data_IF_232554612267
#
_entry.id   IF_232554612267
#
_cell.length_a   1.000
_cell.length_b   1.000
_cell.length_c   1.000
_cell.angle_alpha   90.00
_cell.angle_beta   90.00
_cell.angle_gamma   90.00
#
_symmetry.space_group_name_H-M   'P 1'
#
loop_
_entity.id
_entity.type
_entity.pdbx_description
1 polymer ?
#
# COMPACT_ATOMS: atom_id res chain seq x y z
N UNK A 1 -33.71 -55.46 8.99
CA UNK A 1 -32.42 -54.85 9.46
C UNK A 1 -32.28 -54.12 10.64
N UNK A 2 -31.56 -53.91 11.52
CA UNK A 2 -31.01 -54.12 12.96
C UNK A 2 -31.65 -52.36 13.44
N UNK A 3 -31.97 -52.12 14.29
CA UNK A 3 -31.89 -50.51 15.37
C UNK A 3 -30.78 -50.15 15.37
N UNK A 4 -30.03 -50.63 15.81
CA UNK A 4 -28.23 -50.18 15.61
C UNK A 4 -27.71 -49.55 14.60
N UNK A 5 -28.34 -50.01 13.28
CA UNK A 5 -27.47 -49.11 12.19
C UNK A 5 -28.45 -48.56 12.16
N UNK A 6 -29.32 -48.01 12.36
CA UNK A 6 -30.24 -46.76 12.52
C UNK A 6 -30.00 -45.66 13.63
N UNK A 7 -29.76 -46.13 14.51
CA UNK A 7 -29.15 -45.62 15.85
C UNK A 7 -27.38 -44.72 15.73
N UNK A 8 -26.68 -45.87 14.94
CA UNK A 8 -25.53 -45.39 14.60
C UNK A 8 -25.68 -44.19 13.43
N UNK A 9 -26.39 -44.17 12.49
CA UNK A 9 -26.97 -43.08 11.68
C UNK A 9 -27.35 -41.59 12.69
N UNK A 10 -28.30 -41.64 13.35
CA UNK A 10 -28.59 -40.71 14.20
C UNK A 10 -27.27 -39.92 15.00
N UNK A 11 -26.60 -40.87 15.74
CA UNK A 11 -25.14 -40.27 16.41
C UNK A 11 -24.18 -39.43 15.00
N UNK A 12 -24.02 -40.30 13.93
CA UNK A 12 -23.01 -39.98 13.00
C UNK A 12 -23.91 -38.31 12.47
N UNK A 13 -25.06 -38.31 12.39
CA UNK A 13 -26.28 -37.41 12.09
C UNK A 13 -25.64 -36.02 13.01
N UNK A 14 -25.89 -36.27 14.24
CA UNK A 14 -25.49 -35.39 15.68
C UNK A 14 -24.34 -34.88 15.40
N UNK A 15 -23.25 -35.82 15.70
CA UNK A 15 -22.62 -35.39 15.23
C UNK A 15 -22.03 -34.63 14.07
N UNK A 16 -22.43 -34.73 12.87
CA UNK A 16 -21.80 -33.55 12.02
C UNK A 16 -22.73 -32.60 11.97
N UNK A 17 -23.85 -32.50 12.85
CA UNK A 17 -24.77 -31.43 13.18
C UNK A 17 -24.11 -30.40 13.99
N UNK A 18 -22.82 -30.69 14.80
CA UNK A 18 -22.14 -30.33 16.10
C UNK A 18 -20.84 -29.86 15.63
N UNK A 19 -20.00 -30.53 14.64
CA UNK A 19 -19.04 -29.90 13.98
C UNK A 19 -19.42 -28.92 12.85
N UNK A 20 -20.85 -28.88 12.18
CA UNK A 20 -20.66 -28.14 11.31
C UNK A 20 -21.38 -26.62 12.22
N UNK A 21 -21.80 -26.81 13.10
CA UNK A 21 -21.83 -25.46 14.29
C UNK A 21 -20.74 -25.04 14.62
N UNK A 22 -19.96 -25.78 15.24
CA UNK A 22 -18.62 -25.41 15.73
C UNK A 22 -17.84 -24.71 14.40
N UNK A 23 -17.52 -25.51 13.39
CA UNK A 23 -17.09 -24.67 12.35
C UNK A 23 -17.62 -23.09 11.75
N UNK A 24 -19.31 -23.03 11.70
CA UNK A 24 -19.78 -21.92 11.25
C UNK A 24 -19.09 -21.04 12.75
N UNK A 25 -19.45 -21.44 13.80
CA UNK A 25 -19.05 -20.27 14.93
C UNK A 25 -17.69 -20.03 14.77
N UNK A 26 -16.30 -21.03 14.49
CA UNK A 26 -15.07 -20.39 14.15
C UNK A 26 -15.06 -19.25 13.10
N UNK A 27 -15.41 -19.88 12.08
CA UNK A 27 -15.73 -19.06 10.78
C UNK A 27 -15.95 -17.28 11.47
N UNK A 28 -17.33 -17.09 11.95
CA UNK A 28 -17.93 -16.29 12.48
C UNK A 28 -16.91 -15.40 13.49
N UNK A 29 -16.05 -16.08 14.50
CA UNK A 29 -15.10 -15.30 14.92
C UNK A 29 -14.16 -15.05 13.97
N UNK A 30 -13.53 -15.65 13.45
CA UNK A 30 -12.40 -14.87 11.89
C UNK A 30 -13.06 -13.86 11.21
N UNK A 31 -14.36 -14.19 10.74
CA UNK A 31 -14.71 -12.53 10.16
C UNK A 31 -14.62 -11.71 11.13
N UNK A 32 -15.37 -12.12 12.21
CA UNK A 32 -15.03 -10.54 13.13
C UNK A 32 -14.01 -10.12 13.33
N UNK A 33 -13.06 -11.03 13.79
CA UNK A 33 -11.67 -10.49 13.84
C UNK A 33 -10.68 -9.82 12.64
N UNK A 34 -11.17 -10.58 11.47
CA UNK A 34 -10.57 -10.01 10.24
C UNK A 34 -10.66 -8.25 9.80
N UNK A 35 -12.41 -8.01 10.30
CA UNK A 35 -13.07 -7.12 9.81
C UNK A 35 -12.13 -6.25 10.85
N UNK A 36 -12.17 -6.69 12.67
CA UNK A 36 -11.30 -5.66 13.12
C UNK A 36 -10.02 -5.19 13.38
N UNK A 37 -9.23 -6.12 12.35
CA UNK A 37 -7.51 -5.78 12.08
C UNK A 37 -7.88 -5.40 10.77
N UNK A 38 -8.36 -5.23 10.04
CA UNK A 38 -9.03 -4.58 8.75
C UNK A 38 -9.03 -2.91 9.13
N UNK A 39 -10.03 -3.02 9.67
CA UNK A 39 -10.15 -1.59 10.40
C UNK A 39 -9.15 -1.03 11.08
N UNK A 40 -8.37 -1.57 12.17
CA UNK A 40 -7.45 -0.92 12.87
C UNK A 40 -6.19 -0.76 11.73
N UNK A 41 -5.77 -1.52 10.96
CA UNK A 41 -4.85 -1.68 9.88
C UNK A 41 -5.25 -0.04 8.98
N UNK A 42 -6.54 0.20 8.42
CA UNK A 42 -6.94 1.20 8.04
C UNK A 42 -7.24 2.58 8.66
N UNK A 43 -7.29 2.58 9.77
CA UNK A 43 -6.80 3.40 11.02
C UNK A 43 -5.54 4.30 11.12
N UNK A 44 -4.49 2.81 11.28
CA UNK A 44 -2.96 3.01 11.64
C UNK A 44 -2.88 4.34 10.35
N UNK A 45 -3.18 3.05 8.94
CA UNK A 45 -2.51 3.99 7.50
C UNK A 45 -3.04 5.10 7.87
N UNK A 46 -4.40 5.48 8.13
CA UNK A 46 -4.64 6.77 8.12
C UNK A 46 -4.07 7.83 9.10
N UNK A 47 -3.98 7.36 10.10
CA UNK A 47 -2.91 8.19 11.05
C UNK A 47 -1.42 8.72 10.63
N UNK A 48 -0.62 7.70 9.93
CA UNK A 48 0.64 7.29 9.27
C UNK A 48 0.98 8.44 8.46
N UNK A 49 -0.24 8.32 7.72
CA UNK A 49 -0.47 9.29 6.67
C UNK A 49 -0.72 10.76 6.95
N UNK A 50 -1.45 10.84 7.79
CA UNK A 50 -1.52 12.19 9.07
C UNK A 50 -0.87 12.71 9.02
N UNK A 51 0.20 11.97 10.04
CA UNK A 51 1.52 12.32 10.75
C UNK A 51 2.61 12.69 9.47
N UNK A 52 2.72 11.73 8.38
CA UNK A 52 3.90 12.45 7.12
C UNK A 52 3.76 13.53 6.26
N UNK A 53 2.18 14.05 6.54
CA UNK A 53 1.54 15.68 5.96
C UNK A 53 2.08 16.67 6.65
N UNK A 54 1.25 16.06 8.31
CA UNK A 54 2.00 17.24 8.86
C UNK A 54 3.42 17.38 9.17
N UNK A 55 4.37 16.54 9.23
CA UNK A 55 5.88 16.65 8.61
C UNK A 55 6.45 16.89 7.68
N UNK A 56 5.48 16.88 6.59
CA UNK A 56 6.05 17.66 5.40
C UNK A 56 5.60 19.38 5.24
N UNK A 57 4.31 19.64 5.92
CA UNK A 57 4.34 21.03 6.09
C UNK A 57 5.11 21.62 7.12
N UNK A 58 5.65 20.89 8.32
CA UNK A 58 6.40 21.29 9.11
C UNK A 58 8.15 21.69 8.38
N UNK A 59 8.62 20.76 7.65
CA UNK A 59 9.62 20.67 6.96
C UNK A 59 9.69 21.99 5.54
N UNK A 60 8.54 22.25 5.30
CA UNK A 60 8.25 23.29 4.34
C UNK A 60 8.25 24.46 4.77
N UNK A 61 7.42 24.84 6.03
CA UNK A 61 7.39 25.74 6.77
C UNK A 61 9.21 25.97 7.01
N UNK A 62 10.07 25.31 7.59
CA UNK A 62 11.30 25.73 8.11
C UNK A 62 11.99 26.06 7.55
N UNK A 63 11.93 25.37 5.89
CA UNK A 63 12.43 25.64 5.00
C UNK A 63 12.26 27.04 4.70
N UNK A 64 10.68 27.67 4.40
CA UNK A 64 10.42 28.61 4.15
C UNK A 64 11.38 30.01 5.15
N UNK A 65 11.23 29.52 6.28
CA UNK A 65 11.68 30.84 7.43
C UNK A 65 13.34 30.41 7.24
N UNK A 66 13.92 29.55 6.72
CA UNK A 66 14.98 29.52 6.28
C UNK A 66 15.97 30.29 5.33
N UNK A 67 15.01 30.27 4.26
CA UNK A 67 15.21 31.20 3.05
C UNK A 67 14.69 32.84 3.25
N UNK A 68 13.88 32.97 4.42
CA UNK A 68 13.26 34.27 4.28
C UNK A 68 14.09 34.51 5.57
N UNK A 69 14.49 34.27 6.55
CA UNK A 69 15.75 35.12 7.82
C UNK A 69 16.87 34.54 7.28
N UNK A 70 17.24 33.71 7.27
CA UNK A 70 18.84 33.02 7.63
C UNK A 70 19.73 34.45 6.31
N UNK A 71 19.29 34.84 5.23
CA UNK A 71 19.89 35.72 4.54
C UNK A 71 19.94 37.09 5.24
N UNK A 72 19.14 37.54 5.81
CA UNK A 72 19.15 38.56 6.96
C UNK A 72 19.87 38.54 7.79
N UNK A 73 19.57 37.30 8.96
CA UNK A 73 20.43 37.32 10.16
C UNK A 73 21.77 37.22 9.39
N UNK A 74 22.54 36.61 8.59
CA UNK A 74 23.82 36.70 7.49
C UNK A 74 24.36 37.28 7.34
N UNK A 75 23.37 38.71 6.89
CA UNK A 75 24.07 39.84 6.26
C UNK A 75 24.25 41.25 7.45
N UNK A 76 23.37 40.30 8.82
CA UNK A 76 23.72 41.40 10.03
C UNK A 76 24.71 41.26 10.53
N UNK A 77 25.40 39.70 10.54
CA UNK A 77 26.72 39.36 11.40
C UNK A 77 27.82 39.32 11.23
N UNK A 78 29.21 40.19 11.31
CA UNK A 78 30.41 39.95 11.19
C UNK A 78 30.47 38.89 10.77
N UNK A 79 31.69 38.87 9.67
CA UNK A 79 31.98 37.82 8.71
C UNK A 79 33.05 36.86 9.39
N UNK A 80 33.72 37.33 10.48
CA UNK A 80 34.45 36.72 11.71
C UNK A 80 33.68 36.08 12.65
N UNK A 81 32.00 36.04 12.74
CA UNK A 81 31.81 36.10 13.76
C UNK A 81 31.95 34.35 13.80
N UNK A 82 32.16 34.04 15.02
CA UNK A 82 31.82 32.21 15.59
C UNK A 82 30.48 32.02 15.43
N UNK A 83 29.46 32.60 15.91
CA UNK A 83 28.04 32.41 15.45
C UNK A 83 27.43 32.44 13.79
N UNK A 84 28.26 32.87 13.05
CA UNK A 84 27.60 33.24 11.57
C UNK A 84 28.81 31.54 11.41
N UNK A 85 29.81 31.36 11.43
CA UNK A 85 30.55 29.72 11.18
C UNK A 85 29.67 29.00 11.78
N UNK A 86 29.19 28.90 12.68
CA UNK A 86 28.41 27.80 13.45
C UNK A 86 27.25 27.32 12.54
N UNK A 87 26.13 28.78 12.01
CA UNK A 87 25.07 28.47 11.11
C UNK A 87 25.20 28.32 9.76
N UNK A 88 26.00 28.31 9.03
CA UNK A 88 26.38 27.69 8.33
C UNK A 88 27.18 26.20 8.38
N UNK A 89 27.77 26.26 9.48
CA UNK A 89 27.93 24.51 9.49
C UNK A 89 27.19 23.77 9.53
N UNK A 90 26.55 24.08 10.72
CA UNK A 90 24.80 23.01 11.29
C UNK A 90 24.08 23.36 9.90
N UNK A 91 24.03 24.21 8.62
CA UNK A 91 23.35 23.96 7.42
C UNK A 91 23.66 22.83 6.88
N UNK A 92 25.32 22.50 6.44
CA UNK A 92 25.65 22.15 5.89
C UNK A 92 25.52 20.34 6.20
N UNK A 93 25.71 20.13 7.73
CA UNK A 93 25.68 18.95 8.34
C UNK A 93 23.85 18.69 7.83
N UNK A 94 22.46 19.40 8.22
CA UNK A 94 21.57 19.31 7.74
C UNK A 94 21.64 18.85 6.62
N UNK A 95 22.05 19.62 5.09
CA UNK A 95 22.22 19.60 3.53
C UNK A 95 22.81 17.57 3.52
N UNK A 96 23.62 17.31 4.49
CA UNK A 96 24.44 16.13 4.15
C UNK A 96 23.47 14.95 5.09
N UNK A 97 22.99 15.37 5.87
CA UNK A 97 22.06 14.08 6.79
C UNK A 97 20.60 14.31 5.59
N UNK A 98 19.97 14.90 5.39
CA UNK A 98 18.79 14.76 4.42
C UNK A 98 19.06 14.66 3.18
N UNK A 99 20.50 14.57 2.01
CA UNK A 99 21.28 13.68 1.38
C UNK A 99 21.04 12.45 1.50
N UNK A 100 21.43 12.16 2.60
CA UNK A 100 21.86 10.85 3.03
C UNK A 100 20.36 10.15 3.46
N UNK A 101 19.67 10.20 3.94
CA UNK A 101 17.64 10.03 4.46
C UNK A 101 17.44 9.96 2.95
N UNK A 102 17.58 10.90 2.04
CA UNK A 102 16.84 10.77 0.58
C UNK A 102 17.55 9.53 -0.35
N UNK A 103 18.54 9.44 0.14
CA UNK A 103 20.06 7.80 -0.99
C UNK A 103 19.02 6.80 -0.18
N UNK A 104 18.60 6.69 0.90
CA UNK A 104 18.46 5.20 1.94
C UNK A 104 17.26 5.09 1.41
N UNK A 105 16.50 5.86 0.90
CA UNK A 105 14.75 6.04 0.45
C UNK A 105 14.83 5.43 -1.22
N UNK A 106 15.57 6.35 -2.00
CA UNK A 106 15.79 5.95 -3.38
C UNK A 106 15.97 4.74 -3.26
N UNK A 107 16.88 4.26 -2.62
CA UNK A 107 17.32 2.60 -2.98
C UNK A 107 16.19 1.84 -2.51
N UNK A 108 15.17 1.97 -1.90
CA UNK A 108 13.82 1.75 -1.95
C UNK A 108 12.81 1.34 -2.29
N UNK A 109 12.87 1.91 -3.39
CA UNK A 109 11.68 3.07 -3.78
C UNK A 109 11.21 2.33 -5.48
N UNK A 110 12.29 1.32 -5.93
CA UNK A 110 11.56 0.88 -7.36
C UNK A 110 10.30 -0.25 -7.67
N UNK A 111 9.74 0.28 -6.37
CA UNK A 111 8.01 0.65 -6.59
C UNK A 111 7.02 1.28 -5.78
N UNK A 112 7.25 2.04 -5.58
CA UNK A 112 6.62 2.83 -4.15
C UNK A 112 6.73 3.85 -3.96
N UNK A 113 6.02 4.93 -5.17
CA UNK A 113 6.52 6.36 -4.82
C UNK A 113 5.29 6.97 -3.63
N UNK A 114 6.48 7.42 -2.77
CA UNK A 114 5.81 8.29 -1.29
C UNK A 114 7.31 9.18 -1.36
N UNK A 115 8.03 9.25 -2.12
CA UNK A 115 8.91 10.66 -2.02
C UNK A 115 8.35 11.70 -2.14
N UNK A 116 8.57 12.83 -1.12
CA UNK A 116 8.10 14.18 -1.52
C UNK A 116 9.21 14.99 -2.44
N UNK A 117 8.17 15.51 -3.19
CA UNK A 117 9.20 16.06 -4.65
C UNK A 117 10.03 16.83 -4.04
N UNK A 118 10.98 17.03 -4.65
CA UNK A 118 12.20 17.76 -4.80
C UNK A 118 11.92 18.53 -4.50
N UNK A 119 12.41 19.49 -3.73
CA UNK A 119 11.91 21.14 -3.32
C UNK A 119 12.73 22.00 -4.14
N UNK A 120 13.14 20.95 -5.56
CA UNK A 120 13.63 22.24 -6.67
C UNK A 120 12.60 22.84 -7.39
N UNK A 121 11.21 22.44 -7.19
CA UNK A 121 10.25 23.33 -8.28
C UNK A 121 9.84 24.41 -6.86
N UNK A 122 10.42 25.44 -6.49
CA UNK A 122 10.06 26.90 -6.13
C UNK A 122 10.66 27.54 -7.13
N UNK A 123 10.13 27.93 -8.07
CA UNK A 123 10.55 29.41 -8.84
C UNK A 123 11.26 30.25 -7.91
N UNK A 124 12.63 30.62 -8.38
CA UNK A 124 13.32 32.06 -7.27
C UNK A 124 12.13 33.21 -7.90
N UNK A 125 11.15 33.73 -6.78
CA UNK A 125 10.69 35.02 -6.46
C UNK A 125 11.43 35.97 -6.75
N UNK A 126 12.63 36.27 -7.90
CA UNK A 126 12.87 37.07 -8.24
C UNK A 126 11.60 38.50 -9.00
N UNK A 127 10.82 39.05 -8.27
CA UNK A 127 10.62 39.93 -7.89
C UNK A 127 11.44 41.12 -7.09
N UNK A 128 12.52 41.49 -7.97
CA UNK A 128 13.07 42.69 -7.56
C UNK A 128 12.20 44.05 -7.77
N UNK A 129 10.80 44.47 -7.19
CA UNK A 129 10.76 45.44 -7.11
C UNK A 129 11.41 46.18 -6.59
N UNK A 130 12.27 47.47 -6.86
CA UNK A 130 12.56 48.42 -6.78
C UNK A 130 11.62 49.15 -6.22
N UNK A 131 11.32 49.42 -4.41
CA UNK A 131 10.59 50.42 -3.95
C UNK A 131 9.69 49.37 -2.75
N UNK A 132 10.15 49.75 -1.61
CA UNK A 132 9.18 49.07 -0.56
C UNK A 132 10.19 47.92 0.20
N UNK A 133 10.88 48.45 1.26
CA UNK A 133 11.61 47.91 2.42
C UNK A 133 10.21 46.81 3.12
N UNK A 134 10.45 45.27 2.83
CA UNK A 134 9.83 44.24 3.52
C UNK A 134 9.52 45.21 4.91
N UNK A 135 8.32 44.91 5.76
CA UNK A 135 7.63 45.27 6.86
C UNK A 135 8.79 44.76 7.93
N UNK A 136 9.45 45.89 8.16
CA UNK A 136 10.17 45.83 9.40
C UNK A 136 9.48 44.76 10.91
N UNK A 137 9.99 43.52 10.62
CA UNK A 137 9.72 42.80 11.84
C UNK A 137 10.27 43.14 12.77
N UNK A 138 9.51 43.41 14.10
CA UNK A 138 10.57 44.09 14.71
C UNK A 138 11.44 43.83 15.02
N UNK A 139 13.08 44.45 15.65
CA UNK A 139 14.47 44.15 15.35
C UNK A 139 14.20 43.16 16.52
N UNK A 140 14.58 41.78 16.57
CA UNK A 140 14.99 41.10 17.32
C UNK A 140 16.12 41.39 17.32
N UNK A 141 17.06 41.87 17.71
CA UNK A 141 18.86 42.03 17.67
C UNK A 141 19.93 40.49 16.88
N UNK A 142 20.03 41.14 15.75
CA UNK A 142 20.97 40.02 14.84
C UNK A 142 21.21 38.72 15.44
N UNK A 143 21.84 38.95 16.78
CA UNK A 143 22.74 37.94 17.88
C UNK A 143 20.84 36.91 18.24
N UNK A 144 19.86 37.93 18.44
CA UNK A 144 19.31 36.71 18.95
C UNK A 144 18.18 35.91 17.66
N UNK A 145 18.06 36.79 16.88
CA UNK A 145 17.31 36.02 15.42
C UNK A 145 18.73 34.65 15.06
N UNK A 146 19.69 35.43 15.05
CA UNK A 146 20.91 33.98 15.04
C UNK A 146 20.57 33.17 16.05
N UNK A 147 20.28 33.62 17.12
CA UNK A 147 20.47 32.09 18.40
C UNK A 147 19.29 31.15 17.98
N UNK A 148 17.70 32.15 17.39
CA UNK A 148 16.47 31.50 17.47
C UNK A 148 16.84 30.48 15.85
N UNK A 149 17.55 30.95 14.87
CA UNK A 149 17.94 30.26 13.75
C UNK A 149 18.79 28.79 13.93
N UNK A 150 19.61 29.21 14.96
CA UNK A 150 20.11 27.96 15.29
C UNK A 150 19.85 27.03 15.74
N UNK A 151 18.71 27.77 16.96
CA UNK A 151 17.68 26.81 18.00
C UNK A 151 16.58 25.88 16.17
N UNK A 152 16.58 26.52 15.70
CA UNK A 152 15.55 26.12 14.64
C UNK A 152 16.32 25.12 13.99
N UNK A 153 17.38 25.43 13.55
CA UNK A 153 18.42 23.94 12.69
C UNK A 153 19.00 22.91 13.45
N UNK A 154 19.21 23.49 15.07
CA UNK A 154 19.09 22.28 15.96
C UNK A 154 17.91 21.03 16.20
N UNK A 155 16.60 21.44 16.50
CA UNK A 155 15.43 20.84 16.40
C UNK A 155 15.19 20.45 14.67
N UNK A 156 15.71 20.65 13.61
CA UNK A 156 15.28 19.81 12.44
C UNK A 156 16.50 18.88 12.31
N UNK A 157 17.69 18.62 12.76
CA UNK A 157 18.31 17.58 12.84
C UNK A 157 18.29 16.75 13.93
N UNK A 158 16.98 16.83 14.95
CA UNK A 158 16.35 15.97 16.13
C UNK A 158 15.70 15.37 15.38
N UNK A 159 14.79 15.97 14.35
CA UNK A 159 13.81 15.56 13.49
C UNK A 159 14.08 14.42 12.80
N UNK A 160 15.15 14.99 12.06
CA UNK A 160 15.68 14.17 10.87
C UNK A 160 16.22 12.95 11.53
N UNK A 161 16.62 12.90 12.66
CA UNK A 161 17.56 11.63 13.58
C UNK A 161 16.27 10.98 13.91
N UNK A 162 15.02 11.45 14.40
CA UNK A 162 14.44 11.02 14.70
C UNK A 162 13.26 9.63 13.11
N UNK A 163 13.20 10.82 12.78
CA UNK A 163 12.97 9.98 11.26
C UNK A 163 13.63 9.34 10.63
N UNK A 164 14.67 9.10 10.80
CA UNK A 164 15.60 7.68 10.18
C UNK A 164 15.69 6.68 11.26
N UNK A 165 15.71 7.42 12.75
CA UNK A 165 15.18 5.98 13.61
C UNK A 165 14.03 5.26 13.30
N UNK A 166 13.14 6.12 12.79
CA UNK A 166 11.60 5.50 12.91
C UNK A 166 11.80 4.80 11.39
N UNK A 167 12.09 5.15 9.78
CA UNK A 167 12.36 4.68 9.00
C UNK A 167 13.34 3.08 8.92
N UNK A 168 14.38 3.08 10.30
CA UNK A 168 14.62 1.83 10.20
C UNK A 168 13.94 0.65 10.93
N UNK A 169 12.87 1.37 12.02
CA UNK A 169 12.38 0.32 12.90
C UNK A 169 10.83 0.20 11.61
N UNK A 170 10.52 0.50 10.88
CA UNK A 170 9.67 0.26 9.68
C UNK A 170 10.10 -0.93 8.65
N UNK A 171 11.77 -0.34 8.57
CA UNK A 171 12.43 -1.82 7.65
C UNK A 171 12.15 -3.25 8.83
N UNK A 172 12.65 -3.01 9.91
CA UNK A 172 12.76 -3.95 10.32
C UNK A 172 11.11 -5.18 10.68
N UNK A 173 9.96 -4.46 10.69
CA UNK A 173 8.81 -4.30 10.84
C UNK A 173 8.68 -4.93 10.01
N UNK A 174 8.73 -4.58 8.31
CA UNK A 174 8.30 -4.85 7.24
C UNK A 174 8.79 -6.05 6.30
N UNK A 175 10.47 -6.40 6.93
CA UNK A 175 10.99 -7.48 6.84
C UNK A 175 10.39 -8.50 7.91
N UNK A 176 9.69 -8.38 8.92
CA UNK A 176 9.51 -9.50 9.84
C UNK A 176 8.26 -10.11 8.89
N UNK A 177 7.30 -8.38 8.46
CA UNK A 177 6.25 -8.98 7.58
C UNK A 177 6.21 -9.88 6.82
N UNK A 178 7.44 -9.58 5.75
CA UNK A 178 7.23 -10.34 4.69
C UNK A 178 8.43 -11.68 4.99
N UNK A 179 8.48 -12.36 6.49
CA UNK A 179 8.93 -13.74 6.65
C UNK A 179 7.83 -13.97 7.07
N UNK A 180 7.13 -13.74 7.72
CA UNK A 180 5.45 -14.20 8.07
C UNK A 180 4.65 -14.58 7.18
N UNK A 181 4.93 -13.73 5.88
CA UNK A 181 3.90 -13.80 4.60
C UNK A 181 4.29 -15.37 3.88
N UNK A 182 5.30 -15.73 3.75
CA UNK A 182 6.01 -16.36 3.66
C UNK A 182 5.90 -17.66 4.28
N UNK A 183 6.10 -17.48 5.96
CA UNK A 183 6.02 -19.49 6.67
C UNK A 183 4.46 -19.70 6.27
N UNK A 184 3.12 -18.42 6.03
CA UNK A 184 1.53 -18.28 5.92
C UNK A 184 1.69 -18.96 4.18
N UNK A 185 2.55 -18.86 3.33
CA UNK A 185 2.42 -19.43 2.13
C UNK A 185 2.65 -20.73 2.43
N UNK A 186 3.68 -20.75 2.77
CA UNK A 186 4.50 -22.59 2.78
C UNK A 186 2.91 -23.23 3.52
N UNK A 187 2.90 -22.67 4.50
CA UNK A 187 1.09 -23.56 4.95
C UNK A 187 0.11 -23.60 3.97
N UNK A 188 -0.35 -22.62 3.66
CA UNK A 188 -1.05 -22.63 2.38
C UNK A 188 -0.90 -23.65 1.64
N UNK A 189 0.18 -23.55 1.02
CA UNK A 189 0.96 -24.84 0.11
C UNK A 189 0.82 -25.89 0.31
N UNK A 190 1.24 -26.56 1.69
CA UNK A 190 0.95 -27.50 2.16
C UNK A 190 -0.36 -28.11 2.71
N UNK A 191 -1.72 -27.09 3.11
CA UNK A 191 -2.71 -27.69 3.04
C UNK A 191 -3.44 -28.03 1.66
N UNK A 192 -2.99 -27.16 0.44
CA UNK A 192 -3.45 -27.54 -1.02
C UNK A 192 -2.84 -28.76 -1.44
N UNK A 193 -1.77 -29.41 -0.78
CA UNK A 193 -0.94 -30.71 -0.99
C UNK A 193 -1.71 -31.52 -0.33
N UNK A 194 -2.55 -31.17 0.81
CA UNK A 194 -2.91 -32.87 1.68
C UNK A 194 -4.77 -32.16 0.77
N UNK A 195 -5.52 -30.95 0.33
CA UNK A 195 -6.72 -31.36 -0.12
C UNK A 195 -6.44 -31.71 -0.90
N UNK A 196 -5.60 -31.64 -2.03
CA UNK A 196 -5.25 -32.76 -3.28
C UNK A 196 -4.95 -34.19 -2.70
N UNK A 197 -4.36 -34.25 -1.96
CA UNK A 197 -4.43 -35.70 -1.25
C UNK A 197 -5.55 -36.47 -0.91
N UNK A 198 -6.38 -35.47 0.15
CA UNK A 198 -7.73 -35.70 0.11
C UNK A 198 -8.29 -36.39 -1.09
N UNK A 199 -8.51 -35.46 -1.90
CA UNK A 199 -9.47 -35.29 -3.04
C UNK A 199 -8.94 -36.57 -4.37
N UNK A 200 -7.70 -37.20 -4.76
CA UNK A 200 -7.20 -38.09 -4.88
C UNK A 200 -7.54 -39.53 -4.04
N UNK A 201 -7.87 -39.38 -2.98
CA UNK A 201 -7.95 -40.40 -2.03
C UNK A 201 -9.42 -40.90 -1.97
N UNK A 202 -10.22 -39.73 -2.29
CA UNK A 202 -11.56 -39.81 -2.47
C UNK A 202 -12.06 -40.55 -4.50
N UNK A 203 -11.12 -39.74 -4.60
CA UNK A 203 -11.00 -40.62 -6.17
C UNK A 203 -10.98 -41.90 -6.62
N UNK A 204 -10.36 -42.47 -5.78
CA UNK A 204 -9.82 -43.75 -6.08
C UNK A 204 -10.84 -44.44 -5.44
N UNK A 205 -11.57 -45.35 -5.48
CA UNK A 205 -12.86 -46.59 -4.90
C UNK A 205 -11.82 -47.68 -5.04
N UNK A 206 -10.45 -47.52 -4.90
CA UNK A 206 -9.59 -48.70 -5.38
C UNK A 206 -8.53 -49.33 -4.20
N UNK A 207 -8.92 -48.89 -2.98
CA UNK A 207 -8.11 -50.00 -1.64
C UNK A 207 -8.79 -49.51 -0.97
N UNK A 208 -8.76 -50.63 0.39
CA UNK A 208 -10.34 -50.61 1.07
C UNK A 208 -9.96 -49.86 2.48
N UNK A 209 -10.85 -49.42 2.88
CA UNK A 209 -11.10 -48.84 4.39
C UNK A 209 -10.47 -50.06 5.42
N UNK A 210 -9.47 -49.61 6.10
CA UNK A 210 -8.64 -50.45 7.11
C UNK A 210 -9.63 -51.11 8.20
N UNK A 211 -9.79 -52.29 7.94
CA UNK A 211 -11.33 -53.01 8.77
C UNK A 211 -10.93 -53.38 10.43
N UNK A 212 -11.58 -52.37 10.72
CA UNK A 212 -11.61 -52.67 12.51
C UNK A 212 -13.02 -54.24 12.52
N UNK A 213 -12.22 -55.04 12.65
CA UNK A 213 -13.22 -56.56 13.03
C UNK A 213 -14.06 -56.82 13.81
N UNK A 214 -15.17 -56.75 13.63
CA UNK A 214 -15.27 -58.44 14.53
C UNK A 214 -15.93 -59.62 13.65
N UNK A 215 -15.50 -60.87 14.18
CA UNK A 215 -15.24 -62.16 13.49
C UNK A 215 -17.28 -62.60 13.73
N UNK A 216 -17.49 -62.78 12.43
CA UNK A 216 -18.90 -63.55 12.73
C UNK A 216 -19.51 -63.76 11.21
N UNK A 217 -19.04 -65.27 10.81
CA UNK A 217 -19.83 -66.06 9.71
C UNK A 217 -20.84 -65.81 8.77
N UNK A 218 -20.62 -66.52 7.95
CA UNK A 218 -21.10 -67.23 6.41
C UNK A 218 -21.48 -66.75 5.53
N UNK A 219 -21.54 -67.15 4.37
CA UNK A 219 -21.68 -67.77 2.99
C UNK A 219 -23.03 -67.19 2.78
N UNK A 220 -23.63 -66.37 1.45
CA UNK A 220 -24.53 -65.73 0.86
C UNK A 220 -24.25 -65.81 -0.49
N UNK A 221 -22.86 -65.92 -0.96
CA UNK A 221 -22.64 -66.13 -2.77
C UNK A 221 -23.80 -67.44 -3.20
N UNK A 222 -24.60 -67.84 -3.41
CA UNK A 222 -24.94 -68.66 -4.09
C UNK A 222 -26.41 -69.14 -4.29
N UNK A 223 -27.47 -67.59 -4.73
CA UNK A 223 -28.97 -67.71 -5.28
C UNK A 223 -29.06 -66.62 -5.67
N UNK A 224 -28.12 -65.98 -7.42
CA UNK A 224 -28.92 -65.64 -7.91
C UNK A 224 -28.90 -65.99 -9.49
N UNK A 225 -29.60 -67.04 -9.58
CA UNK A 225 -29.78 -67.55 -11.03
C UNK A 225 -30.96 -68.52 -10.90
N UNK A 226 -32.10 -67.34 -10.87
CA UNK A 226 -34.18 -68.26 -11.06
C UNK A 226 -35.05 -67.49 -10.88
N UNK A 227 -35.58 -66.90 -11.73
CA UNK A 227 -36.90 -66.43 -11.73
C UNK A 227 -37.48 -64.70 -11.73
N UNK A 228 -37.55 -64.24 -13.06
CA UNK A 228 -38.23 -63.48 -13.67
C UNK A 228 -39.34 -64.24 -12.98
N UNK A 229 -40.32 -63.34 -12.65
CA UNK A 229 -42.05 -63.56 -12.45
C UNK A 229 -42.21 -63.31 -11.23
N UNK A 230 -43.01 -62.31 -10.26
CA UNK A 230 -43.92 -61.70 -9.91
C UNK A 230 -44.17 -60.66 -9.01
N UNK A 231 -45.21 -59.94 -8.73
CA UNK A 231 -45.43 -58.34 -8.61
C UNK A 231 -45.09 -58.00 -7.06
N UNK A 232 -44.32 -56.85 -7.05
CA UNK A 232 -44.85 -55.53 -6.07
C UNK A 232 -44.85 -56.19 -4.89
N UNK A 233 -44.19 -55.98 -3.52
CA UNK A 233 -44.07 -55.44 -2.45
C UNK A 233 -43.35 -54.61 -1.78
N UNK A 234 -42.83 -53.62 -2.61
CA UNK A 234 -42.45 -52.37 -2.21
C UNK A 234 -43.74 -51.64 -0.95
N UNK A 235 -43.03 -51.92 0.32
CA UNK A 235 -44.43 -50.62 1.32
C UNK A 235 -44.46 -49.79 1.17
N UNK A 236 -45.92 -49.59 0.92
CA UNK A 236 -46.36 -48.01 0.74
C UNK A 236 -45.83 -46.93 1.47
N UNK A 237 -45.21 -47.06 2.84
CA UNK A 237 -44.17 -46.06 3.29
C UNK A 237 -42.74 -45.96 2.70
N UNK A 238 -42.24 -47.08 1.90
CA UNK A 238 -40.65 -46.97 1.48
C UNK A 238 -40.80 -46.37 0.25
N UNK A 239 -41.98 -46.18 -0.22
CA UNK A 239 -42.45 -45.31 -1.78
C UNK A 239 -42.71 -44.35 -1.73
N UNK A 240 -43.34 -43.79 -0.36
CA UNK A 240 -43.23 -42.67 0.20
C UNK A 240 -42.46 -42.09 0.61
N UNK A 241 -41.57 -42.50 1.38
CA UNK A 241 -39.85 -42.03 1.93
C UNK A 241 -38.79 -42.13 0.37
N UNK A 242 -39.35 -42.51 -0.36
CA UNK A 242 -37.85 -42.44 -1.51
C UNK A 242 -38.38 -41.07 -2.51
N UNK A 243 -39.64 -40.81 -2.66
CA UNK A 243 -40.36 -39.65 -3.41
C UNK A 243 -40.22 -38.76 -2.65
N UNK A 244 -40.13 -38.66 -1.53
CA UNK A 244 -40.16 -37.37 -0.40
C UNK A 244 -38.54 -36.98 -0.66
N UNK A 245 -37.46 -37.78 -0.64
CA UNK A 245 -36.16 -38.22 -0.61
C UNK A 245 -35.60 -37.47 -1.74
N UNK A 246 -36.36 -37.92 -2.72
CA UNK A 246 -36.09 -37.49 -4.72
C UNK A 246 -36.87 -36.19 -4.88
N UNK A 247 -38.10 -35.18 -4.24
CA UNK A 247 -38.17 -34.10 -3.96
C UNK A 247 -37.38 -32.86 -3.09
N UNK A 248 -36.84 -33.68 -1.92
CA UNK A 248 -35.77 -33.27 -1.25
C UNK A 248 -34.59 -32.13 -2.23
N UNK A 249 -34.21 -33.41 -2.98
CA UNK A 249 -33.06 -33.57 -3.31
C UNK A 249 -33.24 -32.33 -4.86
N UNK A 250 -34.20 -32.82 -5.73
CA UNK A 250 -34.72 -31.41 -6.54
C UNK A 250 -34.65 -30.34 -5.96
N UNK A 251 -35.33 -29.82 -4.67
CA UNK A 251 -35.22 -28.89 -4.38
C UNK A 251 -33.76 -28.17 -3.75
N UNK A 252 -33.05 -28.87 -3.57
CA UNK A 252 -31.68 -28.29 -2.82
C UNK A 252 -30.67 -28.12 -4.55
N UNK A 253 -30.46 -29.23 -5.39
CA UNK A 253 -30.05 -28.72 -6.62
C UNK A 253 -30.56 -27.86 -7.16
N UNK A 254 -32.51 -27.11 -7.29
CA UNK A 254 -32.81 -25.90 -7.79
C UNK A 254 -32.22 -24.80 -6.67
N UNK A 255 -31.74 -24.87 -5.54
CA UNK A 255 -31.70 -23.83 -4.56
C UNK A 255 -30.37 -23.55 -4.84
N UNK A 256 -29.31 -24.48 -5.37
CA UNK A 256 -27.81 -24.52 -5.36
C UNK A 256 -27.88 -23.65 -7.14
N UNK A 257 -28.33 -24.35 -7.56
CA UNK A 257 -28.70 -23.74 -9.34
C UNK A 257 -28.84 -22.53 -9.02
N UNK A 258 -29.33 -21.80 -8.39
CA UNK A 258 -30.15 -20.72 -8.37
C UNK A 258 -28.98 -19.74 -7.96
N UNK A 259 -28.07 -20.11 -6.63
CA UNK A 259 -27.19 -19.19 -5.85
C UNK A 259 -25.98 -19.56 -7.09
N UNK A 260 -25.52 -20.34 -7.86
CA UNK A 260 -24.57 -20.46 -8.72
C UNK A 260 -24.97 -19.45 -10.37
N UNK A 261 -26.54 -18.98 -10.17
CA UNK A 261 -26.96 -18.09 -11.51
C UNK A 261 -26.14 -16.89 -10.42
N UNK A 262 -26.75 -16.77 -9.28
CA UNK A 262 -26.29 -15.11 -8.22
C UNK A 262 -24.97 -15.15 -8.90
N UNK A 263 -24.56 -15.65 -8.34
CA UNK A 263 -23.08 -15.69 -8.17
C UNK A 263 -22.41 -15.95 -9.56
N UNK A 264 -22.40 -16.28 -10.52
CA UNK A 264 -22.04 -15.61 -11.78
C UNK A 264 -22.44 -14.17 -12.52
N UNK A 265 -23.82 -13.91 -11.94
CA UNK A 265 -24.28 -12.51 -12.19
C UNK A 265 -23.36 -11.38 -11.67
N UNK A 266 -23.51 -11.70 -10.02
CA UNK A 266 -22.45 -11.01 -9.28
C UNK A 266 -20.65 -11.05 -9.82
N UNK A 267 -20.15 -11.73 -10.05
CA UNK A 267 -19.18 -11.73 -10.85
C UNK A 267 -18.97 -11.08 -11.91
N UNK A 268 -19.73 -10.73 -13.07
CA UNK A 268 -19.93 -10.32 -14.37
C UNK A 268 -20.23 -8.79 -13.88
N UNK A 269 -20.71 -8.53 -12.84
CA UNK A 269 -20.95 -6.92 -12.89
C UNK A 269 -19.93 -6.23 -11.82
N UNK A 270 -19.28 -7.65 -11.19
CA UNK A 270 -17.88 -7.13 -10.43
C UNK A 270 -16.50 -6.80 -11.47
N UNK A 271 -16.57 -8.08 -12.33
CA UNK A 271 -15.93 -7.68 -13.75
C UNK A 271 -16.11 -6.53 -14.55
N UNK A 272 -16.92 -6.32 -14.58
CA UNK A 272 -17.51 -5.30 -15.89
C UNK A 272 -16.92 -3.62 -14.54
N UNK A 273 -17.44 -3.68 -13.42
CA UNK A 273 -17.18 -2.43 -12.34
C UNK A 273 -15.52 -2.65 -12.22
N UNK A 274 -14.63 -3.53 -12.37
CA UNK A 274 -12.97 -3.34 -12.26
C UNK A 274 -12.49 -2.90 -13.49
N UNK A 275 -13.27 -3.45 -14.75
CA UNK A 275 -13.09 -3.10 -15.95
C UNK A 275 -12.81 -1.35 -16.12
N UNK A 276 -13.73 -0.52 -15.64
CA UNK A 276 -14.50 0.88 -15.80
C UNK A 276 -13.70 1.48 -14.58
N UNK A 277 -12.82 0.98 -13.76
CA UNK A 277 -12.53 1.58 -12.65
C UNK A 277 -10.57 1.77 -13.29
N UNK A 278 -10.37 0.32 -14.31
CA UNK A 278 -9.52 0.61 -14.86
C UNK A 278 -9.02 1.64 -16.12
N UNK A 279 -10.30 1.85 -16.79
CA UNK A 279 -10.14 3.16 -17.44
C UNK A 279 -10.28 4.01 -17.11
N UNK A 280 -10.71 4.34 -16.55
CA UNK A 280 -11.04 5.77 -15.45
C UNK A 280 -9.10 6.11 -15.28
N UNK A 281 -8.77 4.89 -14.54
CA UNK A 281 -7.60 5.60 -14.12
C UNK A 281 -6.45 5.92 -14.83
N UNK A 282 -6.42 4.78 -16.25
CA UNK A 282 -5.53 5.19 -17.21
C UNK A 282 -5.97 6.43 -17.83
N UNK A 283 -7.53 6.94 -17.81
CA UNK A 283 -7.35 8.14 -18.39
C UNK A 283 -6.93 9.44 -17.72
N UNK A 284 -6.86 9.22 -16.47
CA UNK A 284 -6.28 9.92 -15.48
C UNK A 284 -4.69 10.31 -15.42
N UNK A 285 -4.53 9.06 -15.71
CA UNK A 285 -3.08 8.89 -16.06
C UNK A 285 -2.36 9.52 -17.19
N UNK A 286 -2.94 9.34 -18.40
CA UNK A 286 -2.81 10.24 -19.61
C UNK A 286 -3.07 11.56 -19.64
N UNK A 287 -4.06 12.04 -18.62
CA UNK A 287 -4.54 13.54 -18.47
C UNK A 287 -2.92 14.26 -17.75
N UNK A 288 -2.51 13.57 -16.68
CA UNK A 288 -1.63 13.93 -16.16
C UNK A 288 -0.24 14.27 -16.77
N UNK A 289 -0.16 13.28 -17.51
CA UNK A 289 0.90 12.69 -18.39
C UNK A 289 0.65 13.77 -19.68
N UNK A 290 -0.19 14.65 -19.94
CA UNK A 290 -0.38 15.72 -20.82
C UNK A 290 0.16 17.15 -19.69
N UNK A 291 -0.65 17.60 -19.03
CA UNK A 291 0.00 18.75 -17.75
C UNK A 291 1.31 18.43 -17.78
N UNK A 292 2.14 17.15 -17.52
CA UNK A 292 3.32 17.50 -16.86
C UNK A 292 4.55 18.00 -18.70
N UNK A 293 3.86 17.15 -19.69
CA UNK A 293 4.35 17.34 -20.72
C UNK A 293 4.14 18.76 -21.29
N UNK A 294 3.17 19.54 -21.15
CA UNK A 294 2.97 20.76 -21.44
C UNK A 294 3.95 22.14 -20.59
N UNK A 295 3.46 21.86 -18.76
CA UNK A 295 4.69 22.29 -18.33
C UNK A 295 6.29 22.44 -18.71
N UNK A 296 6.50 20.80 -19.16
CA UNK A 296 8.12 20.78 -19.40
C UNK A 296 8.48 21.61 -20.66
N UNK A 297 7.11 21.75 -21.43
CA UNK A 297 7.37 22.86 -22.48
C UNK A 297 7.38 24.39 -22.08
N UNK A 298 6.28 24.35 -21.20
CA UNK A 298 6.49 25.50 -20.51
C UNK A 298 8.00 26.05 -19.65
N UNK A 299 8.65 25.72 -19.31
CA UNK A 299 10.13 25.78 -18.43
C UNK A 299 10.82 25.63 -20.17
N UNK A 300 10.76 24.72 -20.85
CA UNK A 300 11.49 24.89 -22.11
C UNK A 300 11.76 25.97 -22.88
N UNK A 301 10.47 27.05 -22.74
CA UNK A 301 10.40 27.84 -23.47
C UNK A 301 10.96 29.04 -22.58
N UNK A 302 10.54 29.26 -20.91
CA UNK A 302 11.46 30.20 -20.03
C UNK A 302 12.73 30.31 -20.42
N UNK A 303 13.53 28.99 -20.52
CA UNK A 303 14.43 28.64 -20.42
C UNK A 303 15.57 29.21 -21.70
N UNK A 304 14.61 29.05 -22.81
CA UNK A 304 15.20 29.18 -24.28
C UNK A 304 14.99 31.19 -24.11
N UNK A 305 14.30 31.47 -23.36
CA UNK A 305 14.21 32.82 -23.91
C UNK A 305 15.11 33.56 -22.06
N UNK A 306 15.33 33.45 -20.94
CA UNK A 306 16.31 33.65 -20.30
C UNK A 306 17.84 33.50 -20.79
N UNK A 307 17.98 32.43 -21.67
CA UNK A 307 19.52 31.68 -22.28
C UNK A 307 19.61 33.46 -23.52
N UNK A 308 18.48 33.22 -24.03
CA UNK A 308 19.08 34.45 -25.19
C UNK A 308 18.80 35.61 -24.61
N UNK A 309 18.46 36.30 -22.89
CA UNK A 309 18.53 37.50 -22.71
C UNK A 309 20.29 37.47 -21.82
N UNK A 310 20.67 36.32 -21.71
CA UNK A 310 21.97 36.43 -20.83
C UNK A 310 22.85 36.54 -21.87
N UNK A 311 22.54 36.01 -23.57
CA UNK A 311 23.53 36.21 -24.45
C UNK A 311 23.90 37.66 -24.65
N UNK A 312 22.44 38.31 -24.53
CA UNK A 312 22.51 39.48 -25.42
C UNK A 312 23.35 40.58 -24.34
N UNK A 313 23.24 40.42 -23.01
CA UNK A 313 23.51 40.96 -21.91
C UNK A 313 25.29 40.77 -21.61
N UNK A 314 25.46 39.67 -22.19
CA UNK A 314 27.46 39.10 -22.51
C UNK A 314 27.26 39.63 -23.23
N UNK A 315 26.64 40.41 -24.82
CA UNK A 315 27.25 40.81 -25.58
C UNK A 315 27.24 42.36 -25.23
N UNK A 316 26.50 42.91 -24.62
CA UNK A 316 26.27 44.42 -24.73
C UNK A 316 27.51 44.96 -23.50
N UNK A 317 27.78 43.91 -22.25
CA UNK A 317 29.08 43.72 -21.65
C UNK A 317 29.89 43.68 -21.87
N UNK A 318 30.48 43.22 -23.08
CA UNK A 318 31.66 42.84 -24.14
C UNK A 318 31.55 44.23 -24.85
N UNK A 319 30.60 45.04 -25.24
CA UNK A 319 30.40 45.93 -26.05
C UNK A 319 31.23 47.08 -25.45
N UNK A 320 30.57 47.40 -23.96
CA UNK A 320 31.03 48.30 -22.69
C UNK A 320 31.59 48.16 -22.56
N UNK A 321 32.79 47.32 -22.06
CA UNK A 321 34.48 46.81 -21.90
C UNK A 321 35.16 47.12 -22.70
N UNK A 322 34.71 47.20 -24.13
CA UNK A 322 35.58 47.64 -25.28
C UNK A 322 35.88 49.43 -25.43
N UNK A 323 33.92 49.70 -24.93
CA UNK A 323 34.27 51.38 -25.15
C UNK A 323 34.94 51.91 -24.38
N UNK A 324 35.11 51.67 -22.91
CA UNK A 324 35.91 51.65 -22.00
C UNK A 324 37.53 51.14 -22.46
N UNK A 325 37.34 50.58 -22.88
CA UNK A 325 39.54 50.86 -23.40
C UNK A 325 39.56 51.73 -24.05
N UNK A 326 38.87 51.83 -25.08
CA UNK A 326 39.06 52.65 -26.19
C UNK A 326 38.86 54.59 -25.57
N UNK A 327 38.65 54.38 -24.41
CA UNK A 327 38.26 55.52 -24.05
C UNK A 327 39.36 56.19 -23.00
N UNK A 328 39.70 54.86 -22.50
CA UNK A 328 40.95 54.97 -21.64
C UNK A 328 42.13 54.86 -22.03
N UNK A 329 42.32 54.10 -23.39
CA UNK A 329 43.54 54.49 -24.46
C UNK A 329 44.01 55.79 -25.11
N UNK A 330 42.96 56.83 -24.93
CA UNK A 330 43.00 57.93 -25.74
C UNK A 330 43.58 59.13 -25.17
N UNK A 331 43.90 58.76 -23.48
CA UNK A 331 44.49 59.53 -22.85
C UNK A 331 46.27 59.41 -22.46
N UNK A 332 46.27 58.92 -23.16
CA UNK A 332 48.29 58.50 -23.68
C UNK A 332 48.64 59.59 -24.98
#
# INVERSE_FOLDING_TARGET
MSSSTQDELRRTQQYLAEVIDECVFVERQRELMERRLTSQVSNQKAALHDAFSALEYMCRYAYLMECAVLPSVLASLPSASSLRRDLLQVRADLDARLEQLTKNTERRLEGSALLLPPLADMPPNRQATKEGSPPLMSPLSPIAGAEAMHSLFQRKVDLLDALTRTVLKLDTVQLSATSENAELQALRARMDELSRLVEANAATPALGCPAIAPAGSQDWAKVEEAKLSTPSLSSPSAVRFAQARTLAYEKTTQTLNNELALLHENYAALSRASAAEMDRLKQRSAEMQRKHDDRVAECDAVLGRLSLELEQLIHENAQLKHRLRSILGTEG
#
